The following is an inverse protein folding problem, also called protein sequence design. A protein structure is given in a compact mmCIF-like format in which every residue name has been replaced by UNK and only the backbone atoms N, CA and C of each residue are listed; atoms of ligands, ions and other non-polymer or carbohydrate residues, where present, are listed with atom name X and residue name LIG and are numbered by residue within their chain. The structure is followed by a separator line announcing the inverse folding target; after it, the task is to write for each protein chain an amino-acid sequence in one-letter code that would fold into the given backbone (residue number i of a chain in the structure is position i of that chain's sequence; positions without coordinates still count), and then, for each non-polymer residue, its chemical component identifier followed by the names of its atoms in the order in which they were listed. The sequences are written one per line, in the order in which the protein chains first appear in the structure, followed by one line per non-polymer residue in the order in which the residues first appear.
data_IF_104092225701
#
_entry.id   IF_104092225701
#
_cell.length_a   1.000
_cell.length_b   1.000
_cell.length_c   1.000
_cell.angle_alpha   90.00
_cell.angle_beta   90.00
_cell.angle_gamma   90.00
#
_symmetry.space_group_name_H-M   'P 1'
#
loop_
_entity.id
_entity.type
_entity.pdbx_description
1 polymer ?
#
# COMPACT_ATOMS: atom_id res chain seq x y z
N UNK A 1 -10.45 14.67 -22.08
CA UNK A 1 -9.04 15.08 -21.39
C UNK A 1 -7.81 15.49 -21.94
N UNK A 2 -7.54 16.57 -21.42
CA UNK A 2 -6.01 16.99 -22.18
C UNK A 2 -4.61 16.38 -21.94
N UNK A 3 -4.67 15.70 -22.56
CA UNK A 3 -3.20 14.65 -22.64
C UNK A 3 -1.92 15.75 -22.48
N UNK A 4 -1.74 16.04 -22.98
CA UNK A 4 -0.78 17.56 -23.35
C UNK A 4 -0.04 17.90 -22.22
N UNK A 5 -1.32 17.49 -20.98
CA UNK A 5 -0.42 18.11 -19.51
C UNK A 5 -0.26 17.05 -19.06
N UNK A 6 0.08 15.75 -19.63
CA UNK A 6 0.88 14.59 -19.20
C UNK A 6 2.16 14.50 -19.62
N UNK A 7 2.99 14.75 -18.70
CA UNK A 7 4.45 14.22 -19.52
C UNK A 7 4.70 13.08 -20.33
N UNK A 8 5.54 12.79 -21.11
CA UNK A 8 6.10 11.64 -21.72
C UNK A 8 7.55 11.04 -20.88
N UNK A 9 6.79 10.57 -20.07
CA UNK A 9 7.82 10.15 -18.85
C UNK A 9 7.11 8.64 -18.31
N UNK A 10 7.55 7.75 -17.43
CA UNK A 10 7.28 6.60 -16.49
C UNK A 10 7.47 6.35 -15.25
N UNK A 11 6.62 5.86 -14.45
CA UNK A 11 6.50 5.30 -13.11
C UNK A 11 7.38 4.02 -13.23
N UNK A 12 8.56 4.43 -12.10
CA UNK A 12 9.11 3.29 -11.82
C UNK A 12 9.29 2.06 -10.85
N UNK A 13 8.48 0.93 -11.25
CA UNK A 13 8.09 -0.02 -9.97
C UNK A 13 8.80 -1.40 -10.10
N UNK A 14 8.73 -1.81 -8.77
CA UNK A 14 9.14 -3.00 -8.22
C UNK A 14 8.07 -3.79 -8.31
N UNK A 15 9.09 -5.48 -7.96
CA UNK A 15 8.42 -6.50 -7.59
C UNK A 15 8.53 -6.67 -5.92
N UNK A 16 7.15 -6.94 -5.54
CA UNK A 16 7.36 -7.07 -4.25
C UNK A 16 6.16 -8.54 -3.73
N UNK A 17 6.59 -8.50 -2.84
CA UNK A 17 5.55 -9.69 -1.95
C UNK A 17 4.19 -9.24 -1.24
N UNK A 18 3.15 -9.88 -1.21
CA UNK A 18 1.95 -9.44 -0.95
C UNK A 18 1.32 -10.31 -0.12
N UNK A 19 0.43 -10.38 1.10
CA UNK A 19 -0.55 -10.83 1.68
C UNK A 19 -1.69 -9.97 1.38
N UNK A 20 -3.34 -10.70 1.15
CA UNK A 20 -4.15 -10.38 1.07
C UNK A 20 -5.23 -11.04 2.25
N UNK A 21 -5.41 -10.20 2.91
CA UNK A 21 -6.64 -11.10 4.29
C UNK A 21 -7.77 -10.49 4.55
N UNK A 22 -8.26 -10.87 5.07
CA UNK A 22 -9.73 -10.09 5.29
C UNK A 22 -10.29 -10.15 6.65
N UNK A 23 -9.78 -8.94 7.36
CA UNK A 23 -10.13 -8.60 8.82
C UNK A 23 -11.93 -8.21 9.02
N UNK A 24 -12.35 -9.09 10.44
CA UNK A 24 -13.94 -8.85 10.96
C UNK A 24 -14.17 -8.37 12.35
N UNK A 25 -15.01 -8.03 12.47
CA UNK A 25 -14.81 -8.03 13.97
C UNK A 25 -16.98 -7.50 14.19
N UNK A 26 -17.46 -7.37 15.21
CA UNK A 26 -18.45 -7.11 15.39
C UNK A 26 -18.96 -5.59 15.31
N UNK A 27 -18.27 -4.89 15.61
CA UNK A 27 -18.62 -3.58 15.83
C UNK A 27 -17.52 -2.43 14.64
N UNK A 28 -18.06 -1.59 14.15
CA UNK A 28 -17.54 -0.78 12.87
C UNK A 28 -16.37 -0.24 12.89
N UNK A 29 -16.65 0.43 14.61
CA UNK A 29 -15.50 1.82 14.93
C UNK A 29 -14.36 0.75 15.12
N UNK A 30 -14.59 -0.05 16.02
CA UNK A 30 -13.44 -1.23 15.95
C UNK A 30 -12.54 -1.86 14.80
N UNK A 31 -13.22 -2.39 14.14
CA UNK A 31 -13.34 -2.63 12.13
C UNK A 31 -12.40 -1.58 11.85
N UNK A 32 -12.79 -0.69 11.77
CA UNK A 32 -11.72 0.47 11.27
C UNK A 32 -11.25 0.86 11.79
N UNK A 33 -10.57 0.84 13.13
CA UNK A 33 -9.46 0.88 13.86
C UNK A 33 -8.64 -0.04 13.74
N UNK A 34 -9.02 -1.37 13.41
CA UNK A 34 -7.79 -2.24 13.25
C UNK A 34 -7.36 -2.29 11.70
N UNK A 35 -8.18 -2.21 10.70
CA UNK A 35 -7.65 -2.03 9.28
C UNK A 35 -6.43 -0.78 9.65
N UNK A 36 -7.26 0.65 9.65
CA UNK A 36 -6.39 1.52 9.89
C UNK A 36 -5.18 1.73 10.67
N UNK A 37 -4.94 1.04 11.78
CA UNK A 37 -3.94 1.15 12.26
C UNK A 37 -2.85 0.05 11.52
N UNK A 38 -3.38 -1.32 11.70
CA UNK A 38 -2.59 -2.37 11.04
C UNK A 38 -2.06 -2.26 9.64
N UNK A 39 -2.46 -1.48 9.10
CA UNK A 39 -1.81 -0.70 7.09
C UNK A 39 -1.17 0.43 7.79
N UNK A 40 -1.65 1.44 8.79
CA UNK A 40 -0.58 2.49 9.05
C UNK A 40 0.94 2.76 8.79
N UNK A 41 0.99 3.68 8.77
CA UNK A 41 3.37 3.53 8.35
C UNK A 41 3.76 2.71 7.23
N UNK A 42 3.79 3.98 5.69
CA UNK A 42 4.40 3.11 4.94
C UNK A 42 5.88 2.84 5.09
N UNK A 43 6.56 1.66 5.74
CA UNK A 43 7.99 1.57 6.38
C UNK A 43 8.94 0.38 5.36
N UNK A 44 8.38 0.20 4.00
CA UNK A 44 9.44 -0.34 3.28
C UNK A 44 10.74 0.22 2.84
N UNK A 45 10.72 1.58 2.55
CA UNK A 45 12.43 1.69 2.38
C UNK A 45 13.19 1.90 3.45
N UNK A 46 12.10 2.16 4.62
CA UNK A 46 13.83 1.57 5.89
C UNK A 46 13.39 0.34 6.59
N UNK A 47 13.07 -0.82 5.54
CA UNK A 47 13.01 -2.31 5.92
C UNK A 47 12.13 -3.04 7.18
N UNK A 48 10.83 -2.22 6.44
CA UNK A 48 10.11 -2.73 6.83
C UNK A 48 8.45 -3.06 6.23
N UNK A 49 7.56 -3.44 6.34
CA UNK A 49 6.47 -3.60 5.65
C UNK A 49 5.50 -2.02 5.47
N UNK A 50 4.51 -2.17 4.53
CA UNK A 50 3.97 -1.57 3.99
C UNK A 50 2.24 -1.94 3.87
N UNK A 51 0.98 -1.11 4.16
CA UNK A 51 -0.17 -1.60 3.69
C UNK A 51 -1.02 -0.74 3.36
N UNK A 52 -2.05 -1.51 2.94
CA UNK A 52 -3.46 -0.14 3.00
C UNK A 52 -4.86 -1.20 3.24
N UNK A 53 -6.13 -0.24 2.81
CA UNK A 53 -7.58 -0.92 2.65
C UNK A 53 -7.88 -0.90 1.63
N UNK A 54 -7.82 -2.31 1.15
CA UNK A 54 -8.24 -2.41 -0.45
C UNK A 54 -9.78 -1.71 -0.54
N UNK A 55 -10.72 -2.64 0.21
CA UNK A 55 -12.60 -2.48 0.35
C UNK A 55 -12.92 -2.90 1.50
N UNK A 56 -13.59 -2.23 1.93
CA UNK A 56 -14.62 -2.51 3.42
C UNK A 56 -15.48 -3.72 2.88
N UNK A 57 -16.12 -4.75 3.59
CA UNK A 57 -17.04 -5.63 2.98
C UNK A 57 -18.48 -5.65 4.18
N UNK A 58 -19.12 -6.07 3.63
CA UNK A 58 -20.66 -6.28 4.06
C UNK A 58 -20.22 -7.63 4.47
N UNK A 59 -21.62 -7.93 5.75
CA UNK A 59 -21.65 -9.25 6.54
C UNK A 59 -21.63 -10.28 5.43
N UNK A 60 -22.23 -10.14 4.56
CA UNK A 60 -22.55 -11.37 3.65
C UNK A 60 -20.88 -12.09 2.53
N UNK A 61 -20.21 -11.06 2.64
CA UNK A 61 -18.76 -11.25 1.96
C UNK A 61 -18.01 -11.62 2.95
N UNK A 62 -17.85 -11.92 3.94
CA UNK A 62 -16.78 -12.29 4.56
C UNK A 62 -17.28 -14.00 5.33
N UNK A 63 -16.37 -14.65 5.69
CA UNK A 63 -16.65 -16.03 6.05
C UNK A 63 -17.73 -16.39 7.51
N UNK A 64 -17.61 -15.43 8.68
CA UNK A 64 -17.95 -15.53 10.07
C UNK A 64 -19.02 -14.42 9.95
N UNK A 65 -19.55 -14.11 8.51
CA UNK A 65 -20.82 -13.05 8.09
C UNK A 65 -20.96 -12.19 9.54
N UNK A 66 -19.58 -11.33 9.57
CA UNK A 66 -19.18 -10.17 10.36
C UNK A 66 -19.20 -8.67 9.22
N UNK A 67 -19.36 -7.83 9.61
CA UNK A 67 -18.38 -6.77 9.08
C UNK A 67 -17.08 -6.86 8.58
N UNK A 68 -16.64 -6.69 7.40
CA UNK A 68 -14.48 -6.67 7.30
C UNK A 68 -14.71 -5.70 6.36
N UNK A 69 -13.49 -6.17 6.36
CA UNK A 69 -12.43 -5.02 5.23
C UNK A 69 -11.08 -6.14 5.02
N UNK A 70 -11.10 -5.83 3.66
CA UNK A 70 -10.14 -6.28 2.75
C UNK A 70 -8.45 -5.81 2.68
N UNK A 71 -7.63 -6.08 3.38
CA UNK A 71 -6.27 -5.34 3.55
C UNK A 71 -5.29 -5.86 2.61
N UNK A 72 -4.02 -5.35 2.51
CA UNK A 72 -3.19 -5.66 1.76
C UNK A 72 -2.09 -5.37 2.41
N UNK A 73 -1.01 -6.47 2.70
CA UNK A 73 0.62 -5.98 3.14
C UNK A 73 1.50 -6.13 2.07
N UNK A 74 2.38 -5.48 2.00
CA UNK A 74 3.61 -5.30 0.85
C UNK A 74 4.84 -5.01 1.58
N UNK A 75 5.73 -6.20 1.10
CA UNK A 75 7.34 -6.37 1.74
C UNK A 75 8.27 -6.46 0.15
N UNK A 76 9.71 -5.73 0.12
CA UNK A 76 10.28 -5.72 -0.72
C UNK A 76 11.40 -6.67 -0.51
N UNK A 77 11.10 -7.39 -1.83
CA UNK A 77 11.99 -9.01 -2.18
C UNK A 77 13.52 -7.72 -2.28
N UNK A 78 14.68 -8.33 -1.35
CA UNK A 78 15.65 -7.12 -1.28
C UNK A 78 17.10 -8.16 -2.35
N UNK A 79 17.53 -6.85 -2.62
CA UNK A 79 18.69 -7.71 -3.66
C UNK A 79 19.71 -8.45 -2.56
N UNK A 80 20.43 -9.48 -2.92
CA UNK A 80 21.13 -10.09 -2.67
C UNK A 80 20.74 -11.26 -1.35
N UNK A 81 19.20 -11.21 -1.21
CA UNK A 81 18.44 -11.83 -0.56
C UNK A 81 17.69 -13.43 -1.49
N UNK A 82 17.49 -14.31 -0.97
CA UNK A 82 16.68 -15.33 -1.85
C UNK A 82 15.08 -15.00 -1.23
N UNK A 83 14.43 -15.34 -2.14
CA UNK A 83 12.70 -15.05 -1.87
C UNK A 83 12.53 -15.33 -0.72
N UNK A 84 12.73 -16.55 -0.41
CA UNK A 84 12.28 -17.50 1.08
C UNK A 84 12.70 -16.56 2.37
N UNK A 85 14.00 -16.05 2.27
CA UNK A 85 14.15 -15.17 2.98
C UNK A 85 13.70 -14.04 3.10
N UNK A 86 13.55 -13.57 1.68
CA UNK A 86 12.69 -12.35 1.93
C UNK A 86 10.94 -12.19 2.55
N UNK A 87 10.48 -13.67 2.11
CA UNK A 87 9.17 -14.23 2.43
C UNK A 87 9.02 -14.17 4.59
N UNK A 88 9.89 -15.24 4.85
CA UNK A 88 10.14 -14.99 6.07
C UNK A 88 10.41 -13.62 7.27
N UNK A 89 11.09 -12.94 6.33
CA UNK A 89 11.07 -11.83 6.89
C UNK A 89 9.25 -10.79 6.67
N UNK A 90 9.15 -11.05 5.79
CA UNK A 90 7.43 -10.11 5.66
C UNK A 90 6.52 -10.97 6.41
N UNK A 91 6.75 -12.39 6.56
CA UNK A 91 6.21 -12.93 7.68
C UNK A 91 6.19 -12.58 9.37
N UNK A 92 7.40 -12.27 9.21
CA UNK A 92 7.25 -11.61 10.69
C UNK A 92 7.52 -10.32 10.93
N UNK A 93 7.31 -9.57 9.89
CA UNK A 93 6.60 -8.32 10.18
C UNK A 93 5.07 -8.16 10.10
N UNK A 94 4.58 -8.55 9.13
CA UNK A 94 3.27 -8.88 8.89
C UNK A 94 2.43 -9.74 10.69
N UNK A 95 3.40 -10.92 11.05
CA UNK A 95 2.93 -11.08 12.65
C UNK A 95 2.97 -10.09 13.26
N UNK A 96 3.80 -9.26 13.55
CA UNK A 96 3.75 -7.57 14.68
C UNK A 96 2.61 -7.10 14.36
N UNK A 97 2.36 -6.64 12.96
CA UNK A 97 1.25 -5.72 12.39
C UNK A 97 -0.14 -6.69 13.15
N UNK A 98 -0.39 -7.80 12.34
CA UNK A 98 -1.59 -8.74 13.34
C UNK A 98 -1.74 -8.58 15.21
N UNK A 99 -0.78 -8.95 15.47
CA UNK A 99 -0.29 -9.00 16.59
C UNK A 99 -0.75 -7.68 17.47
N UNK A 100 -0.09 -7.04 17.12
CA UNK A 100 0.12 -5.18 17.52
C UNK A 100 -1.14 -4.25 17.25
N UNK A 101 -1.77 -4.59 16.40
CA UNK A 101 -2.58 -3.48 15.56
C UNK A 101 -4.24 -4.29 15.26
N UNK A 102 -4.28 -5.91 15.45
CA UNK A 102 -5.83 -6.50 15.33
C UNK A 102 -5.71 -7.46 16.62
N UNK A 103 -5.18 -8.31 16.69
CA UNK A 103 -5.53 -9.21 17.97
C UNK A 103 -6.10 -8.72 19.17
N UNK A 104 -4.92 -7.33 19.37
CA UNK A 104 -5.47 -6.61 20.56
C UNK A 104 -6.57 -5.69 20.85
N UNK A 105 -7.27 -5.91 19.64
CA UNK A 105 -8.67 -5.06 19.60
C UNK A 105 -9.82 -5.92 19.91
N UNK A 106 -10.72 -5.86 20.15
CA UNK A 106 -11.70 -6.60 20.89
C UNK A 106 -12.46 -7.69 19.46
N UNK A 107 -13.08 -8.64 19.52
CA UNK A 107 -13.75 -9.49 18.72
C UNK A 107 -13.11 -9.39 17.54
N UNK A 108 -12.01 -9.16 17.16
CA UNK A 108 -11.58 -9.11 15.53
C UNK A 108 -10.79 -10.69 15.47
N UNK A 109 -11.41 -10.89 13.81
CA UNK A 109 -10.92 -12.31 13.12
C UNK A 109 -10.27 -11.71 11.95
N UNK A 110 -9.18 -12.65 11.50
CA UNK A 110 -8.65 -12.88 10.41
C UNK A 110 -8.45 -13.97 9.65
N UNK A 111 -8.79 -13.92 8.39
CA UNK A 111 -8.69 -14.41 7.34
C UNK A 111 -8.13 -14.26 5.77
N UNK A 112 -7.66 -15.60 5.53
CA UNK A 112 -6.79 -15.50 4.08
C UNK A 112 -8.02 -14.86 3.04
N UNK A 113 -7.21 -13.42 1.89
CA UNK A 113 -8.07 -13.80 0.96
C UNK A 113 -6.97 -13.26 -0.37
N UNK A 114 -6.50 -14.43 -0.38
CA UNK A 114 -5.84 -14.58 -1.30
C UNK A 114 -6.18 -16.23 -2.00
N UNK A 115 -7.12 -16.20 -3.03
CA UNK A 115 -7.17 -17.64 -3.44
C UNK A 115 -6.14 -18.46 -3.88
N UNK A 116 -5.29 -17.56 -4.87
CA UNK A 116 -4.36 -17.64 -5.83
C UNK A 116 -3.05 -17.47 -5.27
N UNK A 117 -2.62 -18.09 -4.24
CA UNK A 117 -1.51 -17.92 -3.57
C UNK A 117 -0.04 -18.85 -4.14
N UNK A 118 0.79 -18.33 -4.13
CA UNK A 118 2.18 -18.63 -4.51
C UNK A 118 2.31 -20.05 -3.35
N UNK A 119 2.17 -19.16 -2.19
CA UNK A 119 2.66 -20.11 -1.24
C UNK A 119 2.13 -19.29 -0.21
N UNK A 120 1.75 -20.27 1.43
CA UNK A 120 1.33 -19.81 2.49
C UNK A 120 2.38 -19.81 3.42
N UNK A 121 2.11 -19.12 4.76
CA UNK A 121 2.71 -18.61 5.39
C UNK A 121 1.54 -19.27 6.99
N UNK A 122 2.57 -20.15 7.70
CA UNK A 122 1.60 -20.98 8.72
C UNK A 122 1.94 -19.62 10.27
N UNK A 123 0.49 -19.52 10.23
CA UNK A 123 0.43 -18.29 11.74
C UNK A 123 0.95 -19.31 13.18
N UNK A 124 0.58 -20.28 13.64
CA UNK A 124 1.24 -20.93 14.67
C UNK A 124 2.11 -20.40 15.70
N UNK A 125 3.48 -20.60 14.99
CA UNK A 125 4.40 -20.22 15.21
C UNK A 125 4.44 -18.40 15.66
N UNK A 126 4.19 -17.58 15.17
CA UNK A 126 4.36 -15.93 15.10
C UNK A 126 3.27 -15.56 15.93
N UNK A 127 1.68 -16.17 15.93
CA UNK A 127 0.60 -15.43 16.08
C UNK A 127 -0.52 -16.23 16.82
N UNK A 128 -0.07 -17.99 16.71
CA UNK A 128 -1.21 -18.73 17.47
C UNK A 128 -0.61 -19.03 19.18
N UNK A 129 0.59 -18.78 19.13
CA UNK A 129 1.56 -19.16 20.47
C UNK A 129 1.39 -17.82 21.48
N UNK A 130 0.81 -16.51 21.31
CA UNK A 130 0.13 -15.84 21.86
C UNK A 130 -0.84 -16.31 22.70
N UNK A 131 -1.16 -17.49 22.72
CA UNK A 131 -2.17 -18.43 23.75
C UNK A 131 -1.11 -18.66 24.79
N UNK A 132 0.32 -18.74 24.79
CA UNK A 132 0.99 -19.35 25.73
C UNK A 132 0.97 -20.87 26.02
N UNK A 133 0.87 -21.93 24.47
CA UNK A 133 0.09 -23.00 24.53
C UNK A 133 -0.88 -23.23 25.03
N UNK A 134 -2.25 -22.16 25.43
CA UNK A 134 -3.31 -22.49 25.18
C UNK A 134 -4.47 -22.22 24.16
N UNK A 135 -3.88 -22.18 22.90
CA UNK A 135 -4.58 -21.90 21.66
C UNK A 135 -4.64 -23.44 21.05
N UNK A 136 -5.67 -23.36 20.44
CA UNK A 136 -5.82 -24.52 19.82
C UNK A 136 -6.50 -24.54 18.14
N UNK A 137 -6.75 -25.66 17.43
CA UNK A 137 -7.27 -25.52 15.97
C UNK A 137 -8.60 -25.93 16.02
N UNK A 138 -9.13 -25.63 14.83
CA UNK A 138 -10.72 -25.61 14.70
C UNK A 138 -10.86 -25.92 12.93
N UNK A 139 -11.78 -26.93 12.72
CA UNK A 139 -12.18 -26.52 11.82
C UNK A 139 -13.56 -25.86 11.60
N UNK A 140 -13.49 -24.52 11.05
CA UNK A 140 -14.45 -23.59 10.94
C UNK A 140 -14.88 -22.88 10.07
N UNK A 141 -15.84 -22.81 9.11
CA UNK A 141 -15.88 -21.85 8.10
C UNK A 141 -15.22 -22.49 6.58
N UNK A 142 -15.14 -23.39 6.77
CA UNK A 142 -14.26 -24.61 5.59
C UNK A 142 -13.05 -24.14 5.83
N UNK A 143 -12.02 -23.46 6.94
CA UNK A 143 -10.83 -23.42 6.69
C UNK A 143 -10.25 -23.69 8.08
N UNK A 144 -9.07 -24.01 8.21
CA UNK A 144 -8.52 -24.51 9.63
C UNK A 144 -7.56 -23.31 10.67
N UNK A 145 -8.63 -23.18 11.87
CA UNK A 145 -8.68 -21.74 12.09
C UNK A 145 -7.88 -21.95 13.24
N UNK A 146 -6.43 -20.84 14.05
CA UNK A 146 -6.36 -21.05 14.96
C UNK A 146 -6.91 -19.96 16.11
N UNK A 147 -7.54 -20.69 16.92
CA UNK A 147 -8.12 -20.00 18.51
C UNK A 147 -7.14 -19.46 19.30
N UNK A 148 -6.85 -18.22 19.67
CA UNK A 148 -6.06 -18.00 20.82
C UNK A 148 -6.34 -17.21 22.03
N UNK A 149 -6.85 -18.16 23.32
CA UNK A 149 -7.59 -17.47 24.24
C UNK A 149 -6.86 -15.95 24.76
N UNK A 150 -7.71 -15.18 24.87
CA UNK A 150 -7.53 -13.74 25.42
C UNK A 150 -8.35 -13.53 26.53
N UNK A 151 -8.11 -12.30 27.52
CA UNK A 151 -9.15 -11.74 28.93
C UNK A 151 -10.24 -11.69 28.49
N UNK A 152 -9.97 -10.60 26.48
CA UNK A 152 -11.76 -10.48 26.56
C UNK A 152 -11.87 -11.75 25.54
N UNK A 153 -12.94 -12.39 25.07
CA UNK A 153 -13.02 -13.96 24.54
C UNK A 153 -12.19 -13.68 23.16
N UNK A 154 -12.02 -15.15 22.59
CA UNK A 154 -10.82 -15.43 22.03
C UNK A 154 -10.67 -15.11 20.14
N UNK A 155 -9.33 -14.21 20.03
CA UNK A 155 -8.54 -14.03 18.78
C UNK A 155 -8.91 -15.35 18.10
N UNK A 156 -9.21 -15.40 16.82
CA UNK A 156 -9.33 -16.12 15.83
C UNK A 156 -8.66 -15.63 14.98
N UNK A 157 -7.84 -16.43 14.27
CA UNK A 157 -7.01 -16.48 12.61
C UNK A 157 -6.74 -17.61 12.02
N UNK A 158 -7.26 -17.76 10.70
CA UNK A 158 -6.83 -18.72 9.88
C UNK A 158 -5.57 -18.85 9.67
N UNK A 159 -5.30 -20.61 9.81
CA UNK A 159 -3.87 -20.71 10.25
C UNK A 159 -2.65 -20.59 9.03
N UNK A 160 -3.35 -20.87 7.85
CA UNK A 160 -2.30 -20.86 6.72
C UNK A 160 -2.82 -19.11 5.80
N UNK A 161 -2.06 -17.91 5.78
CA UNK A 161 -2.21 -17.05 4.97
C UNK A 161 -1.73 -16.66 3.89
N UNK A 162 -2.02 -16.66 2.76
CA UNK A 162 -1.44 -16.61 1.29
C UNK A 162 -0.62 -15.53 1.34
N UNK A 163 0.97 -15.78 0.30
CA UNK A 163 1.64 -15.01 -0.13
C UNK A 163 1.44 -14.97 -1.41
N UNK A 164 1.26 -13.95 -2.56
CA UNK A 164 2.01 -14.10 -3.86
C UNK A 164 2.74 -12.73 -4.11
N UNK A 165 3.67 -12.43 -5.43
CA UNK A 165 4.45 -11.68 -6.04
C UNK A 165 3.63 -10.37 -6.82
N UNK A 166 3.40 -9.28 -6.74
CA UNK A 166 2.89 -7.70 -7.16
C UNK A 166 3.57 -7.11 -7.48
N UNK A 167 3.15 -5.52 -7.87
CA UNK A 167 3.24 -4.57 -8.51
C UNK A 167 3.65 -3.59 -7.26
N UNK A 168 5.01 -3.01 -7.37
CA UNK A 168 4.83 -2.51 -5.77
C UNK A 168 5.28 -0.52 -6.11
N UNK A 169 5.35 0.37 -5.75
CA UNK A 169 5.60 1.36 -6.05
C UNK A 169 5.12 2.60 -7.23
N UNK A 170 4.49 1.57 -8.07
CA UNK A 170 3.96 2.34 -8.99
C UNK A 170 3.58 3.92 -8.52
N UNK A 171 3.57 4.75 -9.57
CA UNK A 171 3.27 6.10 -8.97
C UNK A 171 2.72 7.54 -9.93
N UNK A 172 2.06 8.27 -9.59
CA UNK A 172 2.17 9.95 -10.37
C UNK A 172 2.47 10.79 -9.51
N UNK A 173 2.81 12.00 -10.20
CA UNK A 173 3.13 13.58 -9.31
C UNK A 173 2.11 14.47 -10.16
N UNK A 174 1.31 14.64 -8.97
CA UNK A 174 0.10 16.06 -9.64
C UNK A 174 0.75 17.30 -9.20
N UNK A 175 1.05 18.18 -10.11
CA UNK A 175 1.71 19.25 -10.54
C UNK A 175 0.62 20.18 -10.07
N UNK A 176 0.52 21.36 -8.45
CA UNK A 176 -0.41 21.68 -8.44
C UNK A 176 0.18 23.44 -8.25
N UNK A 177 -1.12 24.39 -8.55
CA UNK A 177 -0.82 25.54 -8.03
C UNK A 177 -0.86 26.21 -6.90
N UNK A 178 -1.84 25.36 -6.54
CA UNK A 178 -2.50 26.14 -5.21
C UNK A 178 -3.03 24.91 -4.22
N UNK A 179 -3.01 25.49 -2.60
CA UNK A 179 -2.75 24.32 -1.78
C UNK A 179 -4.13 23.84 -1.77
N UNK A 180 -5.53 24.29 -1.95
CA UNK A 180 -7.01 24.00 -2.30
C UNK A 180 -6.78 22.65 -3.57
N UNK A 181 -5.77 22.97 -4.48
CA UNK A 181 -5.66 21.91 -5.75
C UNK A 181 -5.37 20.90 -5.02
N UNK A 182 -4.14 20.63 -3.92
CA UNK A 182 -3.56 19.59 -3.56
C UNK A 182 -5.15 18.84 -2.93
N UNK A 183 -5.68 19.73 -2.23
CA UNK A 183 -6.90 18.56 -1.03
C UNK A 183 -8.05 18.23 -1.97
N UNK A 184 -8.17 19.01 -2.98
CA UNK A 184 -9.48 18.74 -3.97
C UNK A 184 -9.09 17.05 -4.87
N UNK A 185 -8.06 17.25 -5.25
CA UNK A 185 -7.48 16.29 -5.85
C UNK A 185 -6.65 15.39 -5.57
N UNK A 186 -6.36 15.24 -4.34
CA UNK A 186 -5.96 14.21 -3.56
C UNK A 186 -7.43 13.49 -2.95
N UNK A 187 -8.38 14.11 -2.59
CA UNK A 187 -9.67 13.09 -2.39
C UNK A 187 -10.43 12.83 -3.61
N UNK A 188 -10.15 13.91 -4.64
CA UNK A 188 -10.69 12.44 -6.34
C UNK A 188 -10.29 11.66 -6.70
N UNK A 189 -9.00 11.84 -6.36
CA UNK A 189 -8.05 10.72 -6.78
C UNK A 189 -8.18 9.35 -5.56
N UNK A 190 -8.14 9.51 -4.24
CA UNK A 190 -8.43 8.53 -3.44
C UNK A 190 -9.59 7.46 -3.68
N UNK A 191 -10.82 8.38 -3.74
CA UNK A 191 -12.00 7.85 -4.14
C UNK A 191 -12.39 7.13 -5.54
N UNK A 192 -11.25 7.31 -6.49
CA UNK A 192 -11.58 6.69 -7.56
C UNK A 192 -10.42 5.58 -7.96
N UNK A 193 -9.62 5.63 -6.92
CA UNK A 193 -8.29 4.73 -7.02
C UNK A 193 -8.78 3.66 -6.25
N UNK A 194 -9.64 3.67 -5.45
CA UNK A 194 -10.21 2.79 -4.10
C UNK A 194 -11.27 1.96 -4.64
N UNK A 195 -11.60 2.47 -6.07
CA UNK A 195 -12.72 1.55 -6.80
C UNK A 195 -12.16 0.41 -7.16
N UNK A 196 -10.86 0.61 -7.50
CA UNK A 196 -10.25 -0.52 -8.48
C UNK A 196 -9.66 -1.51 -7.71
N UNK A 197 -10.23 -3.01 -8.14
CA UNK A 197 -10.04 -4.34 -7.39
C UNK A 197 -8.57 -4.27 -7.23
N UNK A 198 -7.95 -5.16 -6.01
CA UNK A 198 -6.08 -5.67 -5.94
C UNK A 198 -5.42 -4.37 -5.67
N UNK A 199 -5.86 -3.40 -5.72
CA UNK A 199 -4.54 -1.68 -5.28
C UNK A 199 -5.12 -1.46 -3.57
N UNK A 200 -4.01 -0.77 -2.96
CA UNK A 200 -3.81 -0.01 -2.21
C UNK A 200 -2.65 1.32 -2.32
N UNK A 201 -3.30 2.72 -1.87
CA UNK A 201 -2.42 3.66 -1.42
C UNK A 201 -1.30 3.66 0.01
N UNK A 202 -0.63 2.97 -0.03
CA UNK A 202 0.01 3.11 1.64
C UNK A 202 0.26 4.21 1.69
N UNK A 203 0.38 5.48 1.31
CA UNK A 203 0.91 6.69 1.88
C UNK A 203 -0.60 7.84 1.78
N UNK A 204 -1.57 7.16 0.93
CA UNK A 204 -2.52 7.92 0.25
C UNK A 204 -2.07 9.37 -0.52
N UNK A 205 -1.84 10.16 -0.11
CA UNK A 205 -1.21 11.63 -0.44
C UNK A 205 0.24 11.75 -0.11
N UNK A 206 0.94 11.31 -0.55
CA UNK A 206 2.00 11.95 -0.03
C UNK A 206 2.95 12.97 -0.70
N UNK A 207 3.23 13.92 0.59
CA UNK A 207 4.44 14.96 0.46
C UNK A 207 5.42 14.80 0.10
N UNK A 208 5.65 13.74 0.21
CA UNK A 208 7.30 13.68 0.48
C UNK A 208 7.78 12.67 -0.81
N UNK A 209 7.74 13.07 -1.53
CA UNK A 209 8.59 12.75 -2.74
C UNK A 209 10.36 12.90 -2.25
N UNK A 210 10.92 11.53 -2.67
CA UNK A 210 12.03 10.91 -2.21
C UNK A 210 13.06 10.59 -3.56
N UNK A 211 14.58 10.66 -3.36
CA UNK A 211 15.36 10.16 -3.75
C UNK A 211 16.39 9.21 -3.49
N UNK A 212 17.03 8.10 -3.94
CA UNK A 212 17.27 7.17 -3.60
C UNK A 212 18.99 7.76 -3.24
N UNK A 213 19.90 9.05 -4.07
CA UNK A 213 20.92 9.51 -3.76
C UNK A 213 20.92 10.32 -2.43
N UNK A 214 22.05 9.77 -1.74
CA UNK A 214 21.63 10.63 -0.26
C UNK A 214 23.14 10.84 0.13
N UNK A 215 23.58 11.91 1.14
CA UNK A 215 24.55 12.22 1.59
C UNK A 215 24.26 11.68 3.46
N UNK A 216 22.74 11.44 3.65
CA UNK A 216 22.49 10.62 4.77
C UNK A 216 22.06 9.31 4.85
N UNK A 217 23.11 8.05 4.78
CA UNK A 217 22.40 6.88 4.07
C UNK A 217 21.71 6.53 5.66
N UNK A 218 21.66 6.96 6.71
CA UNK A 218 21.06 6.01 8.12
C UNK A 218 19.41 6.47 8.36
N UNK A 219 18.76 7.24 7.37
CA UNK A 219 17.48 7.66 7.19
C UNK A 219 16.75 7.06 6.48
N UNK A 220 17.72 6.72 5.12
CA UNK A 220 17.23 6.13 4.10
C UNK A 220 17.36 7.38 2.72
N UNK A 221 15.96 6.87 2.05
CA UNK A 221 16.03 8.12 0.83
C UNK A 221 15.35 9.42 1.46
N UNK A 222 16.30 10.23 0.94
CA UNK A 222 16.05 11.81 1.68
C UNK A 222 15.10 12.57 0.03
N UNK A 223 14.47 14.08 1.03
CA UNK A 223 13.98 14.52 -0.16
C UNK A 223 14.21 14.62 -1.74
N UNK A 224 13.32 14.65 -2.49
CA UNK A 224 13.62 15.02 -4.04
C UNK A 224 13.89 16.35 -4.34
N UNK A 225 15.36 17.12 -3.35
CA UNK A 225 15.12 18.51 -3.72
C UNK A 225 15.23 19.44 -5.11
N UNK A 226 15.84 18.96 -6.16
CA UNK A 226 15.31 19.38 -7.63
C UNK A 226 13.42 19.91 -7.72
N UNK A 227 13.36 19.21 -6.86
CA UNK A 227 11.20 19.36 -6.90
C UNK A 227 10.55 20.00 -6.13
N UNK A 228 11.05 20.28 -5.17
CA UNK A 228 11.08 21.39 -3.78
C UNK A 228 10.73 22.73 -4.44
N UNK A 229 9.74 23.20 -4.15
CA UNK A 229 9.54 24.55 -4.49
C UNK A 229 10.11 26.06 -4.26
N UNK A 230 10.11 25.42 -2.37
CA UNK A 230 11.00 26.45 -1.24
C UNK A 230 12.58 26.38 -1.85
N UNK A 231 12.99 25.31 -2.83
CA UNK A 231 14.49 25.44 -3.03
C UNK A 231 14.65 26.11 -4.37
N UNK A 232 13.66 26.28 -5.18
CA UNK A 232 13.27 27.13 -6.28
C UNK A 232 14.20 28.20 -6.91
N UNK A 233 14.90 29.04 -5.95
CA UNK A 233 15.37 30.13 -5.87
C UNK A 233 16.69 30.18 -5.98
N UNK A 234 16.96 29.18 -4.77
CA UNK A 234 18.28 28.75 -4.47
C UNK A 234 19.05 27.76 -5.40
N UNK A 235 18.18 27.05 -5.96
CA UNK A 235 18.64 25.86 -6.98
C UNK A 235 18.40 26.61 -8.57
N UNK A 236 18.33 27.54 -8.71
CA UNK A 236 18.26 28.28 -10.10
C UNK A 236 17.82 27.40 -11.22
N UNK A 237 18.58 27.20 -12.28
CA UNK A 237 18.43 25.76 -13.62
C UNK A 237 18.40 24.70 -12.93
N UNK A 238 18.90 24.35 -12.08
CA UNK A 238 19.01 23.00 -11.25
C UNK A 238 17.46 22.45 -10.73
N UNK A 239 16.71 23.76 -10.53
CA UNK A 239 15.38 23.25 -9.94
C UNK A 239 14.71 22.95 -11.44
N UNK A 240 13.81 21.48 -11.40
CA UNK A 240 12.81 20.71 -11.89
C UNK A 240 11.19 21.40 -11.93
N UNK A 241 11.16 22.22 -10.96
CA UNK A 241 9.95 22.69 -10.21
C UNK A 241 9.31 23.66 -11.53
N UNK A 242 8.19 22.95 -12.34
CA UNK A 242 7.64 23.72 -13.57
C UNK A 242 7.34 24.93 -13.19
N UNK A 243 6.96 25.88 -14.41
CA UNK A 243 6.30 27.09 -13.58
C UNK A 243 4.76 27.20 -13.13
N UNK A 244 4.63 28.22 -12.71
CA UNK A 244 3.38 28.06 -11.79
C UNK A 244 2.79 27.37 -10.34
N UNK A 245 3.73 26.35 -10.74
CA UNK A 245 3.48 24.72 -9.88
C UNK A 245 4.17 25.00 -8.53
N UNK A 246 3.50 24.92 -7.31
CA UNK A 246 4.05 24.93 -5.84
C UNK A 246 4.27 24.11 -5.03
N UNK A 247 3.56 22.88 -5.15
CA UNK A 247 3.06 21.85 -4.61
C UNK A 247 2.84 20.62 -5.96
N UNK A 248 3.68 19.52 -5.60
CA UNK A 248 3.76 18.27 -5.54
C UNK A 248 3.16 17.17 -5.03
N UNK A 249 1.82 17.08 -4.81
CA UNK A 249 2.06 15.69 -4.25
C UNK A 249 2.35 14.19 -5.16
N UNK A 250 2.60 13.20 -4.43
CA UNK A 250 2.67 11.96 -5.11
C UNK A 250 1.46 10.67 -4.56
N UNK A 251 0.73 9.98 -5.45
CA UNK A 251 0.31 8.94 -5.42
C UNK A 251 1.31 7.32 -5.53
N UNK A 252 1.26 7.19 -4.50
CA UNK A 252 1.44 5.61 -4.83
C UNK A 252 0.80 4.80 -4.39
N UNK A 253 1.01 3.89 -5.65
CA UNK A 253 0.08 2.58 -5.86
C UNK A 253 0.95 0.97 -5.96
N UNK A 254 0.47 0.39 -4.57
CA UNK A 254 0.40 -1.27 -4.98
C UNK A 254 -0.90 -2.22 -5.51
N UNK A 255 -0.30 -2.69 -6.25
CA UNK A 255 -1.41 -3.91 -6.95
C UNK A 255 -1.12 -4.84 -7.43
N UNK A 256 -2.19 -5.80 -7.08
CA UNK A 256 -1.98 -7.34 -7.14
C UNK A 256 -1.75 -7.70 -8.48
N UNK A 257 -1.37 -6.73 -9.81
CA UNK A 257 -1.14 -7.01 -11.09
C UNK A 257 -0.91 -6.26 -12.02
N UNK A 258 -0.02 -5.98 -12.63
CA UNK A 258 -0.04 -4.89 -13.74
C UNK A 258 -1.16 -4.11 -14.65
N UNK A 259 -2.05 -4.94 -14.65
CA UNK A 259 -3.42 -4.32 -14.96
C UNK A 259 -4.11 -4.06 -14.71
N UNK A 260 -3.85 -3.88 -12.30
CA UNK A 260 -4.81 -3.83 -11.81
C UNK A 260 -4.12 -2.24 -11.08
N UNK A 261 -2.85 -1.94 -11.60
CA UNK A 261 -2.11 -0.59 -11.16
C UNK A 261 -2.38 0.44 -12.39
N UNK A 262 -2.33 -0.36 -13.62
CA UNK A 262 -2.64 0.51 -14.85
C UNK A 262 -3.22 1.37 -14.62
N UNK A 263 -4.49 0.13 -14.44
CA UNK A 263 -6.03 0.71 -14.47
C UNK A 263 -6.46 1.84 -13.21
N UNK A 264 -5.82 1.73 -12.19
CA UNK A 264 -5.86 2.66 -10.78
C UNK A 264 -4.92 3.77 -11.50
N UNK A 265 -3.83 4.00 -12.19
CA UNK A 265 -2.90 5.26 -12.32
C UNK A 265 -4.08 5.59 -13.26
N UNK A 266 -4.54 5.23 -14.19
CA UNK A 266 -5.61 5.65 -15.28
C UNK A 266 -6.61 6.63 -14.58
N UNK A 267 -7.22 5.79 -13.95
CA UNK A 267 -8.50 6.62 -13.13
C UNK A 267 -8.10 7.85 -12.16
N UNK A 268 -7.03 7.47 -11.73
CA UNK A 268 -6.76 8.59 -10.83
C UNK A 268 -6.11 9.42 -11.77
N UNK A 269 -4.77 9.52 -12.55
CA UNK A 269 -4.56 10.76 -13.50
C UNK A 269 -6.31 11.50 -14.16
N UNK A 270 -6.70 10.71 -14.86
CA UNK A 270 -7.98 11.60 -15.53
C UNK A 270 -8.70 12.32 -14.23
N UNK A 271 -9.10 11.36 -13.22
CA UNK A 271 -9.43 12.34 -11.76
C UNK A 271 -8.45 13.06 -11.72
N UNK A 272 -7.36 13.57 -12.06
CA UNK A 272 -6.71 14.87 -11.30
C UNK A 272 -6.70 15.86 -11.82
N UNK A 273 -6.63 15.83 -13.69
CA UNK A 273 -6.88 16.55 -14.90
C UNK A 273 -8.27 17.01 -14.62
N UNK A 274 -9.07 16.87 -14.12
CA UNK A 274 -10.38 17.45 -14.35
C UNK A 274 -10.45 18.55 -13.06
N UNK A 275 -9.11 18.53 -12.06
CA UNK A 275 -9.08 19.50 -10.84
C UNK A 275 -8.64 20.67 -11.40
N UNK A 276 -9.41 22.29 -11.41
CA UNK A 276 -8.75 23.89 -11.42
C UNK A 276 -7.25 23.63 -10.53
N UNK A 277 -6.34 24.51 -10.88
CA UNK A 277 -5.22 24.59 -10.69
C UNK A 277 -4.14 23.32 -10.39
N UNK A 278 -4.62 22.48 -10.87
CA UNK A 278 -3.57 21.05 -11.40
C UNK A 278 -2.98 21.67 -12.65
N UNK A 279 -1.55 21.85 -13.08
CA UNK A 279 -1.11 22.16 -14.17
C UNK A 279 -0.43 21.12 -15.14
N UNK A 280 -0.17 19.94 -14.28
CA UNK A 280 -0.06 18.95 -15.38
C UNK A 280 0.79 17.57 -14.03
N UNK A 281 0.79 16.82 -14.95
CA UNK A 281 1.19 15.08 -13.99
C UNK A 281 2.29 14.51 -14.85
N UNK A 282 2.99 13.96 -13.76
CA UNK A 282 4.35 13.61 -14.06
C UNK A 282 4.44 12.10 -13.45
N UNK A 283 5.81 11.40 -13.24
CA UNK A 283 5.75 10.66 -12.52
C UNK A 283 7.45 10.54 -12.10
N UNK A 284 7.85 9.90 -10.78
CA UNK A 284 9.09 9.31 -10.41
C UNK A 284 9.78 7.85 -11.15
N UNK A 285 10.81 8.54 -11.17
CA UNK A 285 11.54 7.33 -11.79
C UNK A 285 13.11 7.21 -11.55
N UNK A 286 13.86 6.42 -11.66
CA UNK A 286 15.29 6.03 -11.12
C UNK A 286 16.11 5.86 -12.59
N UNK A 287 15.64 6.20 -13.57
CA UNK A 287 16.26 6.07 -14.56
C UNK A 287 16.37 4.88 -15.20
N UNK A 288 15.38 3.82 -14.73
CA UNK A 288 15.22 2.66 -14.87
C UNK A 288 16.52 1.38 -14.71
N UNK A 289 17.23 2.26 -13.30
CA UNK A 289 18.17 1.69 -12.50
C UNK A 289 17.65 0.71 -11.66
N UNK A 290 17.02 1.05 -11.18
CA UNK A 290 16.40 0.08 -9.68
C UNK A 290 15.39 -0.56 -10.05
N UNK A 291 14.11 -0.52 -10.49
CA UNK A 291 12.97 -0.97 -10.68
C UNK A 291 13.16 -1.59 -12.36
N UNK A 292 11.86 -2.59 -12.18
CA UNK A 292 12.12 -3.32 -13.47
C UNK A 292 11.02 -3.04 -14.12
N UNK A 293 9.91 -2.85 -13.20
CA UNK A 293 8.80 -2.16 -14.21
C UNK A 293 8.52 -0.81 -14.93
N UNK A 294 8.43 -0.57 -16.37
CA UNK A 294 8.50 0.79 -16.81
C UNK A 294 7.08 1.39 -17.20
N UNK A 295 6.23 1.99 -16.07
CA UNK A 295 4.82 2.05 -16.60
C UNK A 295 4.68 3.55 -17.00
N UNK A 296 4.71 3.63 -18.15
CA UNK A 296 4.70 4.95 -19.27
C UNK A 296 3.41 5.42 -19.59
N UNK A 297 3.42 7.16 -18.56
CA UNK A 297 2.00 7.50 -18.40
C UNK A 297 1.04 7.82 -19.37
N UNK A 298 1.61 8.04 -20.89
CA UNK A 298 1.02 8.14 -22.21
C UNK A 298 0.60 7.04 -22.48
N UNK A 299 0.99 5.89 -22.65
CA UNK A 299 0.49 4.51 -23.09
C UNK A 299 -0.79 3.99 -22.02
N UNK A 300 -0.91 4.80 -20.95
CA UNK A 300 -1.95 4.39 -19.95
C UNK A 300 -3.16 4.72 -20.90
N UNK A 301 -3.54 5.42 -21.76
CA UNK A 301 -4.86 6.22 -22.58
C UNK A 301 -4.65 5.41 -23.54
N UNK A 302 -4.04 4.58 -24.72
CA UNK A 302 -4.25 3.84 -25.56
C UNK A 302 -4.81 2.69 -25.71
#
# INVERSE_FOLDING_TARGET
MDINRVDNTYAEAFEGIYARVIITADDEVILKKAAEDSTSSPSVVIGRIEGGVEKWLHELETPDKRKGAVLQFWGAIRSGKTFEESVQRFETELSYRIRQDILVKPFTAVFNALDQAEGKMDMMLRIGHCGDGFEWIENRFGKEIIIVPLMVPDFIIERYLGFARGIMGANFWIMCETKEAVNQVGKKILKVVHKTKGVVTPFDVCSAGSKPETRFPLIGPTTNHPYCFSLKKKLGSLSRVPNKVKYIPEIVINGVSMESVKDAMKRGIEAALEIDGVSGISAGNYGGKLGEYKIKLVELFS
#
